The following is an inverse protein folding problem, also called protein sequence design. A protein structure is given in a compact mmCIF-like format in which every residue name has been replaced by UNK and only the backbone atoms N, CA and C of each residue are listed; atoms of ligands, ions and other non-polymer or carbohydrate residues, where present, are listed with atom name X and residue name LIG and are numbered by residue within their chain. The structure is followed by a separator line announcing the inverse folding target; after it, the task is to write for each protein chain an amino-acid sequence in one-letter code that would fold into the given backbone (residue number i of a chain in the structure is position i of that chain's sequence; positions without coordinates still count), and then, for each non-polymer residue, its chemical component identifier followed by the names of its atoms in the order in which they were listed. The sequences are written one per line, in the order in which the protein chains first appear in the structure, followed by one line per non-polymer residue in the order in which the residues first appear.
data_IF_397881136693
#
_entry.id   IF_397881136693
#
_cell.length_a   1.000
_cell.length_b   1.000
_cell.length_c   1.000
_cell.angle_alpha   90.00
_cell.angle_beta   90.00
_cell.angle_gamma   90.00
#
_symmetry.space_group_name_H-M   'P 1'
#
loop_
_entity.id
_entity.type
_entity.pdbx_description
1 polymer ?
#
# COMPACT_ATOMS: atom_id res chain seq x y z
N UNK A 1 14.29 4.55 -13.56
CA UNK A 1 13.82 5.01 -14.82
C UNK A 1 12.25 5.32 -14.41
N UNK A 2 11.72 6.09 -15.08
CA UNK A 2 10.11 6.13 -15.20
C UNK A 2 9.63 4.96 -15.76
N UNK A 3 8.60 4.18 -15.16
CA UNK A 3 7.65 2.95 -15.92
C UNK A 3 6.48 3.07 -16.30
N UNK A 4 5.65 3.11 -17.14
CA UNK A 4 4.07 3.43 -17.17
C UNK A 4 3.21 2.67 -15.75
N UNK A 5 3.78 1.87 -15.22
CA UNK A 5 3.15 0.68 -14.16
C UNK A 5 3.02 1.64 -12.95
N UNK A 6 4.82 1.96 -12.64
CA UNK A 6 4.71 2.55 -11.96
C UNK A 6 4.23 3.98 -11.40
N UNK A 7 4.39 4.75 -12.56
CA UNK A 7 3.47 5.96 -12.37
C UNK A 7 2.63 6.04 -12.42
N UNK A 8 1.00 4.88 -12.86
CA UNK A 8 0.67 4.68 -12.91
C UNK A 8 -0.19 4.47 -11.11
N UNK A 9 0.64 3.29 -10.34
CA UNK A 9 0.95 3.15 -9.53
C UNK A 9 0.48 4.21 -8.22
N UNK A 10 1.67 5.24 -8.52
CA UNK A 10 1.86 6.17 -7.67
C UNK A 10 0.76 7.38 -7.84
N UNK A 11 0.33 7.43 -9.01
CA UNK A 11 -1.58 8.04 -9.40
C UNK A 11 -2.13 7.74 -8.83
N UNK A 12 -2.68 6.66 -8.70
CA UNK A 12 -3.72 5.99 -7.96
C UNK A 12 -3.84 5.97 -6.19
N UNK A 13 -2.18 5.63 -5.74
CA UNK A 13 -1.49 6.16 -4.43
C UNK A 13 -1.94 7.48 -4.10
N UNK A 14 -1.90 8.55 -4.82
CA UNK A 14 -2.28 9.84 -4.77
C UNK A 14 -3.24 10.55 -4.77
N UNK A 15 -4.01 9.71 -5.45
CA UNK A 15 -5.53 10.17 -5.72
C UNK A 15 -6.65 9.70 -4.92
N UNK A 16 -6.24 8.79 -4.36
CA UNK A 16 -7.16 8.02 -3.80
C UNK A 16 -6.64 8.28 -2.04
N UNK A 17 -5.89 8.05 -1.96
CA UNK A 17 -4.75 8.44 -0.51
C UNK A 17 -5.23 7.23 0.40
N UNK A 18 -5.23 6.04 -0.14
CA UNK A 18 -5.81 4.82 0.61
C UNK A 18 -5.32 3.86 0.02
N UNK A 19 -4.56 2.85 0.33
CA UNK A 19 -3.72 1.53 0.02
C UNK A 19 -4.80 0.44 0.64
N UNK A 20 -5.34 -0.29 0.13
CA UNK A 20 -6.26 -1.56 0.75
C UNK A 20 -5.44 -2.24 0.84
N UNK A 21 -4.94 -3.01 2.64
CA UNK A 21 -4.13 -4.11 2.71
C UNK A 21 -5.04 -5.46 1.97
N UNK A 22 -4.65 -6.65 1.28
CA UNK A 22 -5.60 -7.70 1.16
C UNK A 22 -4.71 -9.02 2.07
N UNK A 23 -5.03 -9.26 3.36
CA UNK A 23 -4.54 -9.99 3.65
C UNK A 23 -4.66 -11.08 3.71
N UNK A 24 -4.35 -12.36 3.34
CA UNK A 24 -4.87 -13.83 3.17
C UNK A 24 -6.42 -13.98 2.94
N UNK A 25 -7.06 -13.32 2.15
CA UNK A 25 -8.37 -13.13 1.95
C UNK A 25 -8.95 -14.56 1.48
N UNK A 26 -9.65 -15.14 1.79
CA UNK A 26 -10.28 -16.69 0.91
C UNK A 26 -10.82 -16.38 -0.44
N UNK A 27 -10.28 -17.00 -0.99
CA UNK A 27 -10.37 -17.39 -2.40
C UNK A 27 -12.19 -16.68 -3.14
N UNK A 28 -13.13 -16.84 -2.24
CA UNK A 28 -14.57 -17.10 -2.78
C UNK A 28 -14.78 -15.27 -2.49
N UNK A 29 -13.84 -14.39 -1.62
CA UNK A 29 -14.60 -12.83 -0.89
C UNK A 29 -13.60 -12.57 -1.56
N UNK A 30 -12.05 -12.69 -2.43
CA UNK A 30 -11.07 -11.88 -2.73
C UNK A 30 -11.61 -10.78 -4.05
N UNK A 31 -12.35 -11.32 -5.00
CA UNK A 31 -12.54 -10.63 -5.99
C UNK A 31 -13.86 -9.69 -5.64
N UNK A 32 -15.02 -10.20 -4.95
CA UNK A 32 -15.86 -9.61 -3.99
C UNK A 32 -15.87 -8.22 -3.35
N UNK A 33 -14.54 -8.62 -2.45
CA UNK A 33 -14.19 -6.91 -2.05
C UNK A 33 -13.30 -6.34 -2.47
N UNK A 34 -12.43 -6.84 -3.43
CA UNK A 34 -11.78 -5.79 -4.74
C UNK A 34 -12.73 -4.89 -5.33
N UNK A 35 -14.02 -5.45 -5.95
CA UNK A 35 -14.75 -4.97 -6.68
C UNK A 35 -15.95 -3.97 -5.51
N UNK A 36 -15.90 -4.18 -4.47
CA UNK A 36 -16.43 -3.10 -3.49
C UNK A 36 -15.54 -1.81 -3.17
N UNK A 37 -14.04 -2.36 -3.13
CA UNK A 37 -13.13 -1.11 -2.69
C UNK A 37 -12.63 -0.22 -3.72
N UNK A 38 -12.73 -1.14 -5.12
CA UNK A 38 -12.00 0.31 -6.40
C UNK A 38 -13.91 0.65 -6.71
N UNK A 39 -15.28 0.46 -6.40
CA UNK A 39 -16.40 1.08 -7.01
C UNK A 39 -16.20 2.19 -6.21
N UNK A 40 -15.50 1.91 -4.74
CA UNK A 40 -15.57 2.97 -3.25
C UNK A 40 -14.78 3.94 -3.39
N UNK A 41 -14.07 3.65 -4.99
CA UNK A 41 -12.71 4.92 -5.17
C UNK A 41 -11.39 4.64 -3.71
N UNK A 42 -11.07 3.05 -4.01
CA UNK A 42 -9.96 2.58 -3.25
C UNK A 42 -8.98 1.84 -4.31
N UNK A 43 -8.25 2.21 -5.26
CA UNK A 43 -7.97 1.94 -6.50
C UNK A 43 -6.61 1.29 -5.84
N UNK A 44 -6.00 1.35 -4.87
CA UNK A 44 -4.72 0.78 -4.60
C UNK A 44 -4.66 -0.27 -3.62
N UNK A 45 -4.75 -2.07 -4.28
CA UNK A 45 -4.64 -3.26 -4.13
C UNK A 45 -3.38 -3.35 -3.61
N UNK A 46 -3.41 -3.94 -2.37
CA UNK A 46 -2.34 -4.76 -1.80
C UNK A 46 -2.09 -6.23 -1.13
N UNK A 47 -2.15 -6.92 -1.97
CA UNK A 47 -1.84 -8.49 -2.24
C UNK A 47 -0.68 -8.72 -1.03
N UNK A 48 -0.74 -9.22 0.49
CA UNK A 48 0.14 -9.83 1.34
C UNK A 48 0.80 -11.28 0.52
N UNK A 49 1.89 -11.21 0.69
CA UNK A 49 3.07 -12.53 0.20
C UNK A 49 3.26 -13.57 0.78
N UNK A 50 2.45 -13.67 2.44
CA UNK A 50 2.53 -14.28 3.41
C UNK A 50 1.88 -15.91 3.18
N UNK A 51 1.38 -16.17 1.82
CA UNK A 51 0.44 -17.37 1.75
C UNK A 51 0.83 -18.08 0.42
N UNK A 52 0.33 -18.73 0.26
CA UNK A 52 0.68 -19.71 -1.27
C UNK A 52 0.61 -19.12 -2.40
N UNK A 53 -1.15 -18.74 -1.97
CA UNK A 53 -2.15 -18.31 -3.47
C UNK A 53 -1.41 -16.61 -4.12
N UNK A 54 -0.72 -16.10 -3.44
CA UNK A 54 -0.45 -14.68 -3.50
C UNK A 54 -0.17 -14.25 -4.86
N UNK A 55 0.88 -14.73 -5.58
CA UNK A 55 0.77 -14.19 -6.60
C UNK A 55 -0.30 -14.97 -8.17
N UNK A 56 -0.63 -15.67 -7.53
CA UNK A 56 -1.96 -16.46 -8.18
C UNK A 56 -3.30 -14.73 -8.35
N UNK A 57 -3.17 -14.34 -7.31
CA UNK A 57 -4.38 -13.55 -6.61
C UNK A 57 -4.16 -11.80 -6.72
N UNK A 58 -2.39 -11.94 -7.11
CA UNK A 58 -2.54 -10.27 -7.71
C UNK A 58 -3.06 -10.95 -8.98
N UNK A 59 -2.22 -12.10 -10.01
CA UNK A 59 -2.44 -12.19 -11.59
C UNK A 59 -3.87 -11.69 -11.77
N UNK A 60 -4.83 -12.41 -11.11
CA UNK A 60 -6.81 -12.44 -10.90
C UNK A 60 -6.74 -11.01 -10.83
N UNK A 61 -6.64 -10.23 -9.83
CA UNK A 61 -6.88 -8.84 -9.54
C UNK A 61 -6.39 -8.15 -10.86
N UNK A 62 -5.03 -8.31 -11.02
CA UNK A 62 -4.44 -7.45 -12.69
C UNK A 62 -5.57 -7.58 -13.87
N UNK A 63 -6.00 -9.04 -14.34
CA UNK A 63 -6.85 -9.13 -14.83
C UNK A 63 -8.01 -8.39 -14.94
N UNK A 64 -8.50 -8.50 -13.53
CA UNK A 64 -10.19 -8.56 -13.74
C UNK A 64 -9.85 -6.78 -13.56
N UNK A 65 -9.51 -6.10 -12.96
CA UNK A 65 -9.11 -4.34 -12.74
C UNK A 65 -8.52 -3.68 -14.11
N UNK A 66 -7.09 -4.41 -14.59
CA UNK A 66 -6.61 -3.64 -15.53
C UNK A 66 -6.22 -2.11 -15.34
N UNK A 67 -6.67 -1.19 -16.10
CA UNK A 67 -5.80 -0.34 -15.80
C UNK A 67 -7.02 0.77 -15.23
N UNK A 68 -7.53 0.34 -14.46
CA UNK A 68 -8.99 0.63 -13.46
C UNK A 68 -8.27 0.67 -11.86
N UNK A 69 -7.48 0.09 -11.63
CA UNK A 69 -6.51 -0.31 -10.38
C UNK A 69 -5.08 -0.35 -10.46
N UNK A 70 -4.57 -0.34 -9.41
CA UNK A 70 -3.29 -0.80 -9.17
C UNK A 70 -2.99 -1.71 -8.41
N UNK A 71 -2.85 -3.17 -8.60
CA UNK A 71 -2.27 -4.27 -7.86
C UNK A 71 -1.01 -4.52 -7.65
N UNK A 72 -0.66 -4.58 -6.53
CA UNK A 72 0.48 -5.13 -5.94
C UNK A 72 0.74 -5.95 -4.87
N UNK A 73 2.12 -6.34 -4.42
CA UNK A 73 2.16 -7.19 -3.27
C UNK A 73 2.86 -6.64 -2.34
N UNK A 74 2.61 -6.89 -1.17
CA UNK A 74 3.09 -6.55 0.01
C UNK A 74 3.46 -7.90 0.99
N UNK A 75 4.50 -7.61 2.14
CA UNK A 75 5.03 -8.32 2.77
C UNK A 75 6.38 -9.14 2.07
N UNK A 76 6.81 -8.43 1.17
CA UNK A 76 7.57 -8.81 0.11
C UNK A 76 8.94 -8.98 1.01
N UNK A 77 9.47 -10.11 1.13
CA UNK A 77 10.90 -10.55 1.95
C UNK A 77 12.04 -11.11 0.79
N UNK A 78 11.71 -11.61 -0.20
CA UNK A 78 12.86 -11.70 -0.83
C UNK A 78 12.93 -11.35 -2.63
N UNK A 79 13.55 -11.13 -2.99
CA UNK A 79 13.78 -10.83 -4.70
C UNK A 79 13.04 -11.95 -5.28
N UNK A 80 12.79 -13.02 -5.22
CA UNK A 80 12.21 -13.81 -6.59
C UNK A 80 10.56 -13.74 -5.95
N UNK A 81 10.15 -13.16 -4.41
CA UNK A 81 8.77 -13.24 -4.49
C UNK A 81 8.33 -11.61 -5.17
N UNK A 82 9.39 -10.81 -5.16
CA UNK A 82 9.39 -9.37 -5.91
C UNK A 82 9.16 -9.74 -7.82
N UNK A 83 10.04 -10.92 -7.76
CA UNK A 83 10.42 -11.44 -9.37
C UNK A 83 8.58 -11.76 -10.01
N UNK A 84 8.18 -12.85 -9.28
CA UNK A 84 7.29 -13.53 -9.66
C UNK A 84 5.74 -12.88 -9.75
N UNK A 85 5.91 -11.56 -8.40
CA UNK A 85 5.10 -10.38 -8.61
C UNK A 85 4.92 -9.33 -9.63
N UNK A 86 6.63 -9.39 -10.23
CA UNK A 86 6.53 -8.40 -11.01
C UNK A 86 5.51 -9.65 -12.78
N UNK A 87 5.96 -10.68 -12.55
CA UNK A 87 5.67 -11.52 -13.73
C UNK A 87 4.23 -11.86 -13.64
N UNK A 88 3.53 -11.64 -12.80
CA UNK A 88 2.20 -11.75 -12.51
C UNK A 88 1.43 -10.16 -12.51
N UNK A 89 1.80 -9.35 -12.77
CA UNK A 89 1.97 -8.07 -13.50
C UNK A 89 1.59 -6.81 -11.93
N UNK A 90 2.31 -7.22 -11.09
CA UNK A 90 1.76 -6.07 -9.84
C UNK A 90 2.56 -5.01 -10.65
N UNK A 91 1.85 -3.90 -10.04
CA UNK A 91 2.62 -1.98 -10.17
C UNK A 91 3.04 -1.86 -9.31
N UNK A 92 3.34 -2.52 -8.14
CA UNK A 92 4.48 -1.95 -6.83
C UNK A 92 4.70 -2.88 -6.12
N UNK A 93 5.28 -2.68 -4.78
CA UNK A 93 5.88 -3.90 -4.13
C UNK A 93 6.37 -3.14 -2.83
N UNK A 94 5.47 -3.98 -1.42
CA UNK A 94 5.74 -3.22 -0.44
C UNK A 94 6.07 -4.06 0.70
N UNK A 95 7.46 -3.69 0.92
CA UNK A 95 8.31 -4.47 2.21
C UNK A 95 7.94 -4.11 3.69
N UNK A 96 7.82 -4.67 4.28
CA UNK A 96 7.49 -4.64 6.12
C UNK A 96 9.41 -4.11 6.31
N UNK A 97 9.86 -4.21 5.91
CA UNK A 97 11.49 -3.36 6.69
C UNK A 97 12.19 -3.12 5.59
N UNK A 98 13.47 -2.61 5.21
CA UNK A 98 14.39 -2.23 4.36
C UNK A 98 14.76 -3.30 4.00
N UNK A 99 15.10 -3.99 2.90
CA UNK A 99 15.99 -5.08 2.20
C UNK A 99 15.90 -4.16 1.12
N UNK A 100 17.55 -4.35 1.26
CA UNK A 100 18.10 -3.37 -0.17
C UNK A 100 18.33 -4.07 -1.15
N UNK A 101 18.22 -5.39 -1.42
CA UNK A 101 18.32 -6.25 -2.61
C UNK A 101 17.03 -6.33 -3.22
N UNK A 102 15.96 -6.53 -2.73
CA UNK A 102 14.91 -6.69 -2.87
C UNK A 102 14.41 -5.28 -3.50
N UNK A 103 14.28 -4.03 -2.47
CA UNK A 103 13.83 -3.15 -2.94
C UNK A 103 14.02 -2.98 -4.34
N UNK A 104 15.68 -2.70 -4.62
CA UNK A 104 16.56 -2.41 -6.23
C UNK A 104 15.53 -3.44 -7.00
N UNK A 105 15.47 -4.55 -6.99
CA UNK A 105 15.15 -5.14 -7.52
C UNK A 105 13.82 -5.07 -8.02
N UNK A 106 13.03 -4.63 -7.11
CA UNK A 106 11.51 -4.55 -7.56
C UNK A 106 12.01 -2.72 -8.64
N UNK A 107 12.28 -2.10 -8.07
CA UNK A 107 12.46 -0.91 -8.80
C UNK A 107 13.08 -1.32 -10.30
N UNK A 108 13.95 -2.26 -10.45
CA UNK A 108 14.99 -2.31 -11.80
C UNK A 108 13.50 -2.96 -12.65
N UNK A 109 12.69 -3.49 -12.00
CA UNK A 109 11.35 -4.49 -12.93
C UNK A 109 10.25 -3.30 -12.91
N UNK A 110 10.53 -1.90 -12.50
CA UNK A 110 9.81 -1.16 -12.89
C UNK A 110 8.57 -1.01 -12.08
N UNK A 111 8.31 -1.81 -10.73
CA UNK A 111 7.42 -1.30 -9.87
C UNK A 111 7.64 -0.29 -8.65
N UNK A 112 6.36 0.81 -8.70
CA UNK A 112 6.79 1.49 -7.83
C UNK A 112 7.04 0.61 -6.06
N UNK A 113 8.18 1.27 -5.37
CA UNK A 113 8.74 0.48 -4.24
C UNK A 113 8.52 1.24 -2.94
N UNK A 114 7.96 0.82 -2.21
CA UNK A 114 7.39 1.29 -0.93
C UNK A 114 8.09 0.85 0.34
N UNK A 115 9.15 0.48 0.34
CA UNK A 115 9.93 -0.02 2.25
C UNK A 115 9.45 0.52 3.45
N UNK A 116 9.26 -0.42 4.26
CA UNK A 116 9.21 -0.01 5.55
C UNK A 116 9.80 0.36 6.46
N UNK A 117 9.56 1.63 6.83
CA UNK A 117 10.33 1.87 8.38
C UNK A 117 9.84 2.78 9.37
N UNK A 118 11.07 2.88 10.09
CA UNK A 118 10.62 3.65 11.09
C UNK A 118 11.51 4.16 12.33
N UNK A 119 12.87 4.10 11.66
CA UNK A 119 13.61 5.02 12.21
C UNK A 119 14.52 5.97 11.21
N UNK A 120 14.87 6.82 11.57
CA UNK A 120 16.09 7.96 10.69
C UNK A 120 16.81 7.00 9.59
N UNK A 121 17.79 5.80 10.67
CA UNK A 121 18.51 5.04 9.98
C UNK A 121 17.59 4.36 8.79
N UNK A 122 17.00 3.64 8.99
CA UNK A 122 15.80 2.80 8.04
C UNK A 122 15.39 3.84 7.07
N UNK A 123 15.44 5.13 7.23
CA UNK A 123 14.54 6.20 6.03
C UNK A 123 16.00 6.39 5.22
N UNK A 124 17.03 6.98 5.88
CA UNK A 124 18.37 6.78 4.81
C UNK A 124 18.33 6.07 3.78
N UNK A 125 18.70 4.57 4.70
CA UNK A 125 18.78 3.25 4.05
C UNK A 125 17.76 2.90 2.76
N UNK A 126 16.79 3.29 3.33
CA UNK A 126 15.34 3.29 1.85
C UNK A 126 15.72 4.12 0.73
N UNK A 127 15.73 5.28 1.29
CA UNK A 127 16.30 6.50 -0.07
C UNK A 127 17.36 6.20 -0.67
N UNK A 128 18.20 5.70 -0.21
CA UNK A 128 19.97 4.98 -0.72
C UNK A 128 19.26 3.91 -2.01
N UNK A 129 18.42 2.71 -1.40
CA UNK A 129 18.03 1.94 -2.28
C UNK A 129 16.51 2.78 -3.03
N UNK A 130 16.27 3.96 -3.34
CA UNK A 130 15.92 3.73 -4.69
C UNK A 130 14.57 3.95 -4.18
N UNK A 131 14.04 3.97 -2.68
CA UNK A 131 12.46 3.99 -2.38
C UNK A 131 12.06 5.13 -2.97
N UNK A 132 10.49 4.79 -3.73
CA UNK A 132 9.56 5.79 -3.90
C UNK A 132 8.58 6.30 -3.39
N UNK A 133 8.29 5.76 -2.34
CA UNK A 133 7.59 6.24 -1.00
C UNK A 133 7.74 5.07 0.42
N UNK A 134 8.07 6.23 1.23
CA UNK A 134 8.57 5.56 2.92
C UNK A 134 7.20 5.10 3.19
N UNK A 135 6.83 3.50 3.57
CA UNK A 135 6.11 3.05 4.44
C UNK A 135 6.49 3.20 6.01
N UNK A 136 5.51 4.29 6.48
CA UNK A 136 6.02 4.57 8.26
C UNK A 136 5.03 3.28 8.57
N UNK A 137 6.20 2.13 8.85
CA UNK A 137 5.41 0.86 9.71
C UNK A 137 6.43 0.38 11.03
N UNK A 138 5.46 -0.01 11.88
CA UNK A 138 4.19 0.51 11.96
C UNK A 138 3.80 1.83 12.45
N UNK A 139 2.50 2.12 12.33
CA UNK A 139 2.69 3.55 12.56
C UNK A 139 1.91 4.16 13.59
N UNK A 140 1.17 3.26 14.44
CA UNK A 140 0.19 3.50 15.48
C UNK A 140 0.32 2.04 16.15
N UNK A 141 1.53 1.96 17.55
CA UNK A 141 2.96 2.84 17.91
C UNK A 141 3.57 3.43 17.33
N UNK A 142 4.40 4.55 17.03
CA UNK A 142 4.06 5.82 17.43
C UNK A 142 2.95 7.19 17.32
N UNK A 143 2.46 6.60 16.37
CA UNK A 143 1.28 7.62 15.79
C UNK A 143 1.62 8.82 15.10
N UNK A 144 0.70 10.22 14.98
CA UNK A 144 1.32 10.81 14.12
C UNK A 144 2.20 12.06 14.16
N UNK A 145 2.08 12.24 15.38
CA UNK A 145 3.28 13.00 16.06
C UNK A 145 4.55 12.65 15.82
N UNK A 146 5.50 11.88 15.80
CA UNK A 146 6.40 11.02 15.41
C UNK A 146 6.25 11.40 13.90
N UNK A 147 5.74 10.99 13.20
CA UNK A 147 5.64 11.69 11.47
C UNK A 147 6.01 12.77 11.37
N UNK A 148 4.84 13.49 11.73
CA UNK A 148 5.00 15.14 11.62
C UNK A 148 6.34 15.71 12.50
N UNK A 149 6.77 15.10 13.31
CA UNK A 149 8.67 15.45 13.78
C UNK A 149 9.94 15.04 12.72
N UNK A 150 9.21 13.64 12.22
CA UNK A 150 10.67 13.20 11.02
C UNK A 150 9.77 13.53 9.81
N UNK A 151 9.52 13.73 9.26
CA UNK A 151 8.95 14.05 7.87
C UNK A 151 9.10 15.36 7.28
N UNK A 152 9.64 16.31 8.09
CA UNK A 152 10.28 17.63 7.38
C UNK A 152 11.79 17.61 6.99
N UNK A 153 12.33 16.61 8.05
CA UNK A 153 14.07 16.27 7.51
C UNK A 153 14.05 16.03 6.19
N UNK A 154 12.98 15.18 5.64
CA UNK A 154 12.57 14.12 4.53
C UNK A 154 11.69 15.07 3.81
N UNK A 155 11.75 16.34 3.50
CA UNK A 155 10.75 16.77 2.87
C UNK A 155 10.49 16.34 1.37
N UNK A 156 11.36 15.88 0.87
CA UNK A 156 10.83 15.72 -0.96
C UNK A 156 10.66 13.69 -0.89
N UNK A 157 10.51 13.29 -0.05
CA UNK A 157 10.09 11.89 0.34
C UNK A 157 8.64 11.80 0.48
N UNK A 158 7.96 11.13 -0.39
CA UNK A 158 6.25 10.89 0.04
C UNK A 158 6.46 9.81 1.44
N UNK A 159 5.35 10.13 2.44
CA UNK A 159 5.64 8.82 3.62
C UNK A 159 4.15 7.92 3.02
N UNK A 160 3.96 6.47 3.27
CA UNK A 160 2.62 6.18 3.46
C UNK A 160 2.28 5.47 5.12
N UNK A 161 1.29 5.98 6.10
CA UNK A 161 1.57 5.29 7.43
C UNK A 161 0.79 3.94 6.88
N UNK A 162 1.20 3.06 8.06
CA UNK A 162 0.59 1.73 7.38
C UNK A 162 0.43 1.00 8.99
N UNK A 163 -0.03 0.19 9.44
CA UNK A 163 -0.31 -0.51 10.42
C UNK A 163 -0.61 0.09 12.18
N UNK A 164 -2.00 0.06 12.30
CA UNK A 164 -2.50 0.79 12.96
C UNK A 164 -3.32 1.96 12.98
N UNK A 165 -3.83 1.92 11.56
CA UNK A 165 -4.64 3.18 11.40
C UNK A 165 -6.00 2.83 11.01
N UNK A 166 -6.58 4.03 11.09
CA UNK A 166 -8.62 3.90 11.42
C UNK A 166 -9.05 5.01 10.59
N UNK A 167 -9.85 4.91 10.19
CA UNK A 167 -11.04 5.80 10.16
C UNK A 167 -11.06 7.33 11.25
N UNK A 168 -10.90 6.75 12.52
CA UNK A 168 -10.53 7.83 13.29
C UNK A 168 -9.76 8.71 13.31
N UNK A 169 -8.45 7.49 13.16
CA UNK A 169 -7.10 8.49 13.30
C UNK A 169 -6.40 8.94 12.19
N UNK A 170 -6.72 8.47 10.56
CA UNK A 170 -6.36 8.65 9.38
C UNK A 170 -5.47 10.15 9.12
N UNK A 171 -6.80 11.27 9.75
CA UNK A 171 -6.95 12.44 9.18
C UNK A 171 -5.29 13.08 10.12
N UNK A 172 -5.06 12.40 11.19
CA UNK A 172 -4.08 13.19 12.00
C UNK A 172 -2.62 12.66 11.31
N UNK A 173 -2.62 11.68 10.72
CA UNK A 173 -1.52 11.03 9.78
C UNK A 173 -1.14 12.16 8.49
N UNK A 174 -2.44 12.32 7.66
CA UNK A 174 -2.62 13.18 6.44
C UNK A 174 -1.67 14.57 7.47
N UNK A 175 -2.51 14.96 8.07
CA UNK A 175 -2.16 16.41 8.72
C UNK A 175 -0.89 16.14 9.17
N UNK A 176 0.14 15.38 9.58
CA UNK A 176 1.22 15.07 9.92
C UNK A 176 2.15 14.94 8.65
N UNK A 177 1.63 14.84 7.14
CA UNK A 177 3.03 14.68 6.13
C UNK A 177 2.60 13.30 5.52
N UNK A 178 1.55 12.66 5.44
CA UNK A 178 1.40 11.22 4.80
C UNK A 178 0.68 11.77 3.48
N UNK A 179 1.12 11.37 2.73
CA UNK A 179 0.32 11.27 1.41
C UNK A 179 -0.60 10.18 1.32
N UNK A 180 -0.45 8.91 1.80
CA UNK A 180 -1.77 7.71 1.96
C UNK A 180 -1.68 7.25 2.81
N UNK A 181 -2.23 6.46 3.70
CA UNK A 181 -2.34 5.43 4.57
C UNK A 181 -2.95 3.99 3.94
N UNK A 182 -2.22 3.23 4.42
CA UNK A 182 -2.60 1.70 4.29
C UNK A 182 -3.46 1.07 5.50
N UNK A 183 -4.59 0.19 4.68
CA UNK A 183 -5.54 -0.24 6.10
C UNK A 183 -6.16 -1.61 5.53
N UNK A 184 -5.92 -2.52 6.45
CA UNK A 184 -6.61 -3.73 6.43
C UNK A 184 -8.38 -3.59 6.53
N UNK A 185 -7.92 -4.50 7.87
CA UNK A 185 -9.19 -5.06 8.29
C UNK A 185 -10.32 -3.66 8.80
N UNK A 186 -8.89 -2.50 9.66
CA UNK A 186 -9.55 -1.21 9.58
C UNK A 186 -10.42 -0.33 8.68
N UNK A 187 -10.08 -0.77 7.18
CA UNK A 187 -11.21 -0.42 5.90
C UNK A 187 -12.50 -1.28 6.08
N UNK A 188 -12.41 -2.58 5.74
CA UNK A 188 -13.74 -3.04 5.46
C UNK A 188 -14.13 -4.19 6.07
N UNK A 189 -13.66 -4.37 7.22
CA UNK A 189 -14.21 -4.90 8.87
C UNK A 189 -14.14 -6.79 7.75
N UNK A 190 -15.38 -7.21 8.05
CA UNK A 190 -15.43 -8.61 7.83
C UNK A 190 -15.60 -8.59 6.27
N UNK A 191 -14.72 -9.32 5.39
CA UNK A 191 -14.85 -9.48 3.97
C UNK A 191 -15.60 -9.86 3.54
N UNK A 192 -16.89 -10.88 3.98
CA UNK A 192 -17.67 -11.27 3.63
C UNK A 192 -19.13 -10.70 3.96
N UNK A 193 -18.79 -9.40 4.81
CA UNK A 193 -20.15 -8.59 4.82
C UNK A 193 -19.47 -7.43 3.96
N UNK A 194 -20.15 -7.49 2.82
CA UNK A 194 -19.88 -6.54 1.60
C UNK A 194 -20.58 -5.26 2.04
N UNK A 195 -22.06 -5.23 2.81
CA UNK A 195 -22.86 -4.37 3.18
C UNK A 195 -21.68 -3.53 3.74
N UNK A 196 -21.34 -3.88 4.96
CA UNK A 196 -20.64 -3.29 6.15
C UNK A 196 -19.53 -2.57 5.36
N UNK A 197 -18.60 -3.41 4.94
CA UNK A 197 -17.59 -3.26 4.01
C UNK A 197 -17.88 -1.69 2.89
N UNK A 198 -18.84 -1.71 1.96
CA UNK A 198 -19.08 -0.25 1.81
C UNK A 198 -19.36 1.13 2.66
N UNK A 199 -20.16 0.52 3.61
CA UNK A 199 -20.21 1.86 4.41
C UNK A 199 -18.66 1.95 5.23
N UNK A 200 -18.13 1.48 5.61
CA UNK A 200 -16.79 1.80 6.09
C UNK A 200 -15.30 2.68 5.00
N UNK A 201 -15.73 1.90 4.31
CA UNK A 201 -15.20 2.68 2.72
C UNK A 201 -15.28 3.61 2.60
N UNK A 202 -16.66 3.93 2.41
CA UNK A 202 -17.07 5.76 1.88
C UNK A 202 -16.90 6.36 3.51
N UNK A 203 -17.02 5.58 4.29
CA UNK A 203 -16.43 6.46 5.61
C UNK A 203 -14.57 7.21 5.21
N UNK A 204 -14.11 5.78 4.93
CA UNK A 204 -12.60 6.02 4.86
C UNK A 204 -12.16 7.32 3.89
N UNK A 205 -12.72 7.07 2.49
CA UNK A 205 -12.49 7.63 1.39
C UNK A 205 -13.22 8.98 1.55
N UNK A 206 -14.35 9.54 2.05
CA UNK A 206 -14.83 10.77 2.64
C UNK A 206 -13.39 12.04 3.83
N UNK A 207 -13.00 10.66 4.78
CA UNK A 207 -11.91 11.67 5.46
C UNK A 207 -10.88 11.84 4.59
N UNK A 208 -10.16 10.62 3.62
CA UNK A 208 -9.53 11.08 2.73
C UNK A 208 -8.94 12.32 1.95
N UNK A 209 -10.23 12.26 1.46
CA UNK A 209 -10.79 13.65 0.51
C UNK A 209 -11.13 15.22 1.29
N UNK A 210 -11.33 14.85 2.53
CA UNK A 210 -11.18 15.98 3.33
C UNK A 210 -10.17 16.76 3.87
N UNK A 211 -9.10 15.57 4.09
CA UNK A 211 -7.95 16.14 4.19
C UNK A 211 -7.14 17.01 3.22
#
# INVERSE_FOLDING_TARGET
MSSPRRDHALQCLREDRIMAVLRQIPEEHLVPIADVLVAGGVRSLEITHDYERATADVALLVERFGDKASVGVGTTWTVEQAESASAAGATFCVLPGVDVETARRSADLGMLTLPGVQTPAEIQTAIKSGADVLKFFPANPPGPTWLAQVAPAYQQRPFMATGGVTVDNMAAFFDAGAIAVGMADTLFGDFADLSRAREMIAAAVDVARAS
#
